data_IF_729081437083
#
_entry.id   IF_729081437083
#
_cell.length_a   1.000
_cell.length_b   1.000
_cell.length_c   1.000
_cell.angle_alpha   90.00
_cell.angle_beta   90.00
_cell.angle_gamma   90.00
#
_symmetry.space_group_name_H-M   'P 1'
#
loop_
_entity.id
_entity.type
_entity.pdbx_description
1 polymer ?
#
# COMPACT_ATOMS: atom_id res chain seq x y z
N UNK A 1 -10.71 3.92 -28.80
CA UNK A 1 -10.03 4.55 -28.04
C UNK A 1 -10.55 6.04 -28.00
N UNK A 2 -11.39 6.65 -27.05
CA UNK A 2 -12.10 8.22 -27.35
C UNK A 2 -10.80 8.37 -26.13
N UNK A 3 -10.00 9.49 -26.15
CA UNK A 3 -9.61 10.18 -25.20
C UNK A 3 -10.65 11.25 -25.02
N UNK A 4 -10.87 11.11 -23.56
CA UNK A 4 -11.83 12.65 -22.75
C UNK A 4 -10.71 13.49 -22.28
N UNK A 5 -10.22 14.30 -23.15
CA UNK A 5 -10.08 15.64 -23.06
C UNK A 5 -10.85 16.02 -22.52
N UNK A 6 -10.60 16.69 -20.66
CA UNK A 6 -11.28 17.66 -20.06
C UNK A 6 -9.96 18.60 -19.78
N UNK A 7 -10.16 20.02 -20.69
CA UNK A 7 -9.61 20.52 -20.11
C UNK A 7 -9.86 21.16 -18.79
N UNK A 8 -9.16 21.18 -17.34
CA UNK A 8 -9.16 22.04 -16.13
C UNK A 8 -8.34 23.09 -17.18
N UNK A 9 -8.16 24.12 -16.97
CA UNK A 9 -7.05 25.07 -17.11
C UNK A 9 -6.50 25.11 -15.28
N UNK A 10 -5.38 25.42 -14.78
CA UNK A 10 -4.80 25.74 -13.87
C UNK A 10 -3.79 26.74 -14.11
N UNK A 11 -4.28 27.61 -13.05
CA UNK A 11 -3.20 28.89 -12.88
C UNK A 11 -1.86 29.08 -12.91
N UNK A 12 -1.29 29.54 -14.17
CA UNK A 12 0.50 29.41 -14.53
C UNK A 12 1.07 29.63 -13.07
N UNK A 13 1.93 29.53 -12.84
CA UNK A 13 2.86 29.74 -11.86
C UNK A 13 4.20 28.84 -11.99
N UNK A 14 5.13 29.27 -12.36
CA UNK A 14 6.50 28.68 -12.89
C UNK A 14 7.09 27.53 -12.73
N UNK A 15 7.14 27.29 -14.65
CA UNK A 15 8.04 26.37 -14.90
C UNK A 15 10.03 27.25 -15.04
N UNK A 16 10.56 26.40 -15.31
CA UNK A 16 12.00 26.20 -15.23
C UNK A 16 13.01 26.42 -14.10
N UNK A 17 14.00 25.51 -13.90
CA UNK A 17 14.99 25.18 -14.97
C UNK A 17 15.18 23.49 -14.75
N UNK A 18 15.96 23.10 -15.71
CA UNK A 18 16.74 21.92 -16.26
C UNK A 18 17.63 22.45 -17.13
N UNK A 19 18.78 22.83 -16.58
CA UNK A 19 19.98 23.20 -17.59
C UNK A 19 21.06 22.32 -17.08
N UNK A 20 21.32 21.61 -17.69
CA UNK A 20 22.66 20.85 -17.90
C UNK A 20 24.26 21.85 -17.89
N UNK A 21 24.83 21.79 -17.15
CA UNK A 21 25.67 22.81 -17.41
C UNK A 21 27.54 21.65 -17.34
N UNK A 22 27.51 21.34 -18.86
CA UNK A 22 28.99 21.26 -19.25
C UNK A 22 29.32 21.89 -19.44
N UNK A 23 30.28 22.06 -18.12
CA UNK A 23 31.68 23.04 -18.07
C UNK A 23 33.10 22.00 -18.17
N UNK A 24 33.72 22.28 -19.60
CA UNK A 24 35.23 22.09 -19.88
C UNK A 24 36.16 23.37 -19.34
N UNK A 25 37.08 22.88 -18.63
CA UNK A 25 38.25 23.75 -18.38
C UNK A 25 39.45 22.95 -17.82
N UNK A 26 40.59 23.13 -18.37
CA UNK A 26 41.60 22.56 -18.22
C UNK A 26 42.62 23.63 -18.28
N UNK A 27 43.78 23.04 -17.73
CA UNK A 27 44.43 22.85 -16.58
C UNK A 27 45.71 24.00 -15.64
N UNK A 28 46.07 23.72 -14.42
CA UNK A 28 46.95 24.57 -14.19
C UNK A 28 47.36 23.55 -12.51
N UNK A 29 48.71 23.01 -12.78
CA UNK A 29 49.91 23.13 -12.30
C UNK A 29 49.03 22.45 -10.56
N UNK A 30 50.18 21.59 -10.53
CA UNK A 30 50.55 20.52 -9.29
C UNK A 30 51.27 20.93 -8.02
N UNK A 31 50.93 20.92 -6.77
CA UNK A 31 51.88 20.69 -5.76
C UNK A 31 51.70 19.55 -4.68
N UNK A 32 52.45 18.62 -4.65
CA UNK A 32 52.00 17.34 -3.88
C UNK A 32 51.56 17.96 -1.84
N UNK A 33 51.67 16.50 -1.12
CA UNK A 33 51.62 16.58 0.50
C UNK A 33 49.98 16.86 0.93
N UNK A 34 49.41 15.85 1.14
CA UNK A 34 49.93 14.61 2.17
C UNK A 34 48.85 13.17 1.94
N UNK A 35 49.79 12.27 2.20
CA UNK A 35 48.85 10.72 2.50
C UNK A 35 48.25 10.77 4.06
N UNK A 36 46.86 10.43 3.87
CA UNK A 36 46.39 9.87 5.50
C UNK A 36 45.19 10.50 5.74
N UNK A 37 44.02 10.32 5.14
CA UNK A 37 42.81 9.87 6.21
C UNK A 37 41.53 8.92 5.64
N UNK A 38 42.34 7.90 6.21
CA UNK A 38 40.66 6.78 6.31
C UNK A 38 39.73 7.08 6.41
N UNK A 39 38.22 7.47 5.02
CA UNK A 39 37.23 7.86 5.51
C UNK A 39 36.86 6.48 5.78
N UNK A 40 35.60 6.49 6.99
CA UNK A 40 35.22 5.27 7.28
C UNK A 40 33.93 4.79 6.14
N UNK A 41 33.79 3.51 5.96
CA UNK A 41 33.06 3.12 5.27
C UNK A 41 31.77 3.86 4.23
N UNK A 42 31.84 4.06 3.29
CA UNK A 42 30.83 4.27 2.15
C UNK A 42 29.70 3.48 2.44
N UNK A 43 28.67 3.37 2.86
CA UNK A 43 27.77 2.65 2.66
C UNK A 43 27.36 2.62 1.17
N UNK A 44 27.67 1.35 0.32
CA UNK A 44 26.92 1.40 -0.75
C UNK A 44 26.18 1.54 -1.00
N UNK A 45 24.98 2.84 -1.44
CA UNK A 45 24.00 3.18 -2.41
C UNK A 45 24.13 1.87 -3.15
N UNK A 46 22.95 1.25 -3.53
CA UNK A 46 23.12 -0.17 -4.62
C UNK A 46 22.34 0.61 -5.66
N UNK A 47 23.42 0.65 -6.81
CA UNK A 47 22.71 1.19 -7.84
C UNK A 47 21.79 0.42 -9.03
N UNK A 48 21.09 -0.35 -8.37
CA UNK A 48 20.01 -1.48 -8.91
C UNK A 48 18.57 -0.63 -8.35
N UNK A 49 17.52 -0.58 -8.87
CA UNK A 49 16.02 -0.17 -8.51
C UNK A 49 15.99 -0.69 -7.21
N UNK A 50 14.74 0.26 -6.22
CA UNK A 50 14.71 -0.29 -4.68
C UNK A 50 14.24 -1.67 -4.15
N UNK A 51 14.29 -2.22 -3.40
CA UNK A 51 13.74 -3.32 -3.29
C UNK A 51 12.62 -2.98 -2.40
N UNK A 52 11.36 -2.95 -2.99
CA UNK A 52 10.46 -2.44 -2.26
C UNK A 52 9.65 -3.80 -1.57
N UNK A 53 10.08 -4.95 -1.63
CA UNK A 53 10.00 -6.35 -0.45
C UNK A 53 10.29 -6.11 0.33
N UNK A 54 11.42 -5.14 0.88
CA UNK A 54 11.66 -4.49 2.94
C UNK A 54 11.10 -4.20 3.11
N UNK A 55 10.29 -2.98 2.41
CA UNK A 55 9.57 -1.82 3.48
C UNK A 55 8.62 -3.44 4.32
N UNK A 56 8.75 -2.88 5.30
CA UNK A 56 8.08 -3.59 7.01
C UNK A 56 6.80 -2.88 7.41
N UNK A 57 5.84 -3.68 7.18
CA UNK A 57 4.10 -2.99 7.58
C UNK A 57 3.96 -3.60 8.92
N UNK A 58 3.00 -2.94 9.83
CA UNK A 58 2.79 -3.17 11.30
C UNK A 58 0.86 -3.42 10.64
N UNK A 59 0.54 -4.63 10.02
CA UNK A 59 -0.60 -5.13 9.57
C UNK A 59 -1.61 -5.47 10.80
N UNK A 60 -3.17 -4.84 10.51
CA UNK A 60 -4.14 -4.73 11.31
C UNK A 60 -3.96 -3.50 12.67
N UNK A 61 -3.66 -2.61 12.53
CA UNK A 61 -3.09 -1.89 13.67
C UNK A 61 -4.37 -1.36 14.10
N UNK A 62 -5.39 -2.07 14.87
CA UNK A 62 -6.56 -1.57 14.41
C UNK A 62 -6.62 -1.32 16.46
N UNK A 63 -6.13 -1.10 17.16
CA UNK A 63 -6.46 -0.12 18.82
C UNK A 63 -5.19 0.76 19.17
N UNK A 64 -5.56 1.16 20.28
CA UNK A 64 -4.37 1.94 20.90
C UNK A 64 -3.05 1.42 20.91
N UNK A 65 -3.13 0.08 21.74
CA UNK A 65 -2.05 -0.59 21.66
C UNK A 65 -1.27 -0.65 21.07
N UNK A 66 -1.90 -1.22 19.71
CA UNK A 66 -0.88 -1.93 18.58
C UNK A 66 -0.73 -0.88 17.73
N UNK A 67 -1.18 0.56 17.87
CA UNK A 67 -0.64 1.46 17.49
C UNK A 67 0.39 2.17 18.23
N UNK A 68 0.53 2.06 19.46
CA UNK A 68 1.32 2.27 20.73
C UNK A 68 3.21 1.56 19.76
N UNK A 69 2.90 0.30 19.94
CA UNK A 69 3.65 -1.04 19.94
C UNK A 69 4.24 -1.26 18.29
N UNK A 70 3.49 0.07 16.96
CA UNK A 70 3.82 -0.21 15.73
C UNK A 70 4.69 1.27 15.56
N UNK A 71 4.06 1.99 16.17
CA UNK A 71 5.34 3.95 16.41
C UNK A 71 6.62 3.65 16.74
N UNK A 72 6.42 2.71 18.15
CA UNK A 72 7.40 2.50 19.01
C UNK A 72 8.76 1.45 18.56
N UNK A 73 8.21 1.00 17.32
CA UNK A 73 9.42 -0.18 16.81
C UNK A 73 9.66 0.62 15.75
N UNK A 74 11.13 0.49 15.49
CA UNK A 74 11.90 1.33 14.44
C UNK A 74 12.07 0.55 13.24
N UNK A 75 11.57 -0.69 13.36
CA UNK A 75 12.14 -1.65 11.98
C UNK A 75 10.40 -1.71 11.37
N UNK A 76 9.44 -0.86 11.40
CA UNK A 76 8.40 -0.96 11.24
C UNK A 76 8.38 0.47 10.35
N UNK A 77 7.97 0.47 9.09
CA UNK A 77 8.19 1.70 7.96
C UNK A 77 6.70 2.37 7.65
N UNK A 78 5.64 1.00 7.51
CA UNK A 78 3.96 1.63 7.40
C UNK A 78 3.12 0.57 8.01
N UNK A 79 2.21 1.64 8.30
CA UNK A 79 1.00 1.06 10.02
C UNK A 79 -0.16 1.11 8.72
N UNK A 80 -0.17 -0.23 8.40
CA UNK A 80 -1.30 -0.67 8.07
C UNK A 80 -3.29 -1.00 9.15
N UNK A 81 -4.09 -0.33 9.02
CA UNK A 81 -5.45 -0.04 9.89
C UNK A 81 -6.33 -0.27 8.86
N UNK A 82 -7.34 -1.18 9.66
CA UNK A 82 -8.77 -1.48 8.91
C UNK A 82 -9.79 -0.55 9.40
N UNK A 83 -10.83 0.04 8.89
CA UNK A 83 -11.46 1.13 8.83
C UNK A 83 -13.17 1.07 8.66
N UNK A 84 -13.64 0.62 9.77
CA UNK A 84 -15.47 0.23 10.11
C UNK A 84 -15.81 1.32 10.38
N UNK A 85 -17.85 1.59 10.74
CA UNK A 85 -18.30 2.17 11.02
C UNK A 85 -18.54 1.48 12.54
N UNK A 86 -18.52 2.12 13.58
CA UNK A 86 -18.69 1.25 14.81
C UNK A 86 -18.55 2.43 16.11
N UNK A 87 -18.55 1.80 17.40
CA UNK A 87 -18.20 3.00 18.11
C UNK A 87 -17.16 2.65 19.32
N UNK A 88 -16.74 3.71 20.37
CA UNK A 88 -15.99 3.82 20.86
C UNK A 88 -15.89 2.80 22.28
N UNK A 89 -15.20 2.44 22.61
CA UNK A 89 -15.04 1.24 23.87
C UNK A 89 -15.27 2.17 25.00
N UNK A 90 -16.76 1.83 25.65
CA UNK A 90 -16.63 2.74 27.34
C UNK A 90 -17.04 3.91 26.84
N UNK A 91 -17.72 4.35 25.60
CA UNK A 91 -18.34 5.58 25.25
C UNK A 91 -19.78 5.71 25.02
N UNK A 92 -20.20 6.34 24.44
CA UNK A 92 -22.14 6.41 24.40
C UNK A 92 -22.67 5.46 23.20
N UNK A 93 -22.96 4.47 23.13
CA UNK A 93 -22.68 3.49 22.38
C UNK A 93 -23.67 3.23 21.11
N UNK A 94 -24.45 5.04 21.17
CA UNK A 94 -25.61 5.50 20.10
C UNK A 94 -24.67 6.05 18.77
N UNK A 95 -23.42 6.78 19.42
CA UNK A 95 -22.63 7.87 17.83
C UNK A 95 -22.24 6.33 17.59
N UNK A 96 -22.28 6.32 16.38
CA UNK A 96 -21.66 5.62 15.19
C UNK A 96 -20.49 6.53 14.38
N UNK A 97 -19.29 6.26 14.49
CA UNK A 97 -18.23 6.88 13.86
C UNK A 97 -16.85 5.64 13.16
N UNK A 98 -16.48 6.17 12.30
CA UNK A 98 -15.50 5.75 11.64
C UNK A 98 -14.24 5.31 12.82
N UNK A 99 -14.26 3.87 13.16
CA UNK A 99 -13.23 3.34 13.80
C UNK A 99 -11.76 2.71 13.66
N UNK A 100 -10.82 2.28 14.37
CA UNK A 100 -9.57 1.24 14.37
C UNK A 100 -10.41 0.06 14.49
N UNK A 101 -10.89 -0.71 13.06
CA UNK A 101 -10.96 -2.29 13.72
C UNK A 101 -11.34 -2.74 12.15
N UNK A 102 -11.10 -4.22 12.40
CA UNK A 102 -11.46 -5.51 11.24
C UNK A 102 -13.12 -5.84 11.70
N UNK A 103 -13.83 -5.90 10.50
CA UNK A 103 -15.02 -6.66 10.69
C UNK A 103 -14.83 -8.15 11.08
N UNK A 104 -15.44 -8.97 11.87
CA UNK A 104 -16.84 -8.49 12.66
C UNK A 104 -16.71 -7.75 13.92
N UNK A 105 -15.62 -6.98 14.29
CA UNK A 105 -15.71 -5.67 15.38
C UNK A 105 -16.11 -4.94 14.89
N UNK A 106 -16.89 -4.45 15.48
CA UNK A 106 -17.92 -2.86 15.34
C UNK A 106 -17.62 -1.96 16.90
N UNK A 107 -16.87 -2.47 17.78
CA UNK A 107 -16.28 -1.62 18.63
C UNK A 107 -14.68 -1.49 19.00
N UNK A 108 -14.00 -0.57 19.20
CA UNK A 108 -12.68 -0.12 19.14
C UNK A 108 -12.22 0.76 20.40
N UNK A 109 -10.98 0.78 20.77
CA UNK A 109 -10.82 2.17 21.77
C UNK A 109 -9.97 3.01 21.12
N UNK A 110 -10.31 3.20 19.80
CA UNK A 110 -9.64 4.10 18.82
C UNK A 110 -10.45 4.56 17.61
N UNK A 111 -10.39 5.58 17.89
CA UNK A 111 -11.26 6.22 16.37
C UNK A 111 -10.06 6.68 15.47
N UNK A 112 -10.70 6.45 14.02
CA UNK A 112 -9.98 7.49 12.56
C UNK A 112 -9.58 8.19 13.20
N UNK A 113 -10.08 9.61 13.77
CA UNK A 113 -9.40 10.73 13.99
C UNK A 113 -8.19 10.77 15.10
N UNK A 114 -8.68 9.85 16.40
CA UNK A 114 -7.32 9.59 17.08
C UNK A 114 -6.40 9.40 16.49
N UNK A 115 -6.85 7.91 16.01
CA UNK A 115 -5.29 7.08 14.78
C UNK A 115 -4.58 8.30 14.33
N UNK A 116 -4.89 8.87 13.63
CA UNK A 116 -4.74 10.17 12.65
C UNK A 116 -3.95 10.89 13.15
N UNK A 117 -4.62 11.44 14.16
CA UNK A 117 -3.90 12.62 15.49
C UNK A 117 -2.45 11.70 15.66
N UNK A 118 -2.51 10.81 16.05
CA UNK A 118 -1.12 9.95 16.91
C UNK A 118 0.07 9.98 15.96
N UNK A 119 -0.49 9.43 14.34
CA UNK A 119 0.75 9.17 13.23
C UNK A 119 1.51 9.96 13.14
N UNK A 120 0.28 11.66 13.03
CA UNK A 120 1.20 13.17 12.72
C UNK A 120 2.65 13.16 13.28
N UNK A 121 2.70 12.16 14.43
CA UNK A 121 3.91 13.03 15.11
C UNK A 121 4.92 11.62 15.02
N UNK A 122 4.47 10.58 14.21
CA UNK A 122 5.58 9.32 14.00
C UNK A 122 5.89 9.25 12.54
N UNK A 123 7.40 9.29 12.30
CA UNK A 123 7.98 9.10 10.93
C UNK A 123 7.74 7.57 10.19
N UNK A 124 6.61 7.10 10.24
CA UNK A 124 5.66 6.03 9.39
C UNK A 124 4.75 6.29 8.70
N UNK A 125 4.52 5.85 6.82
CA UNK A 125 3.55 5.85 6.26
C UNK A 125 2.67 5.06 7.23
N UNK A 126 1.59 5.38 6.40
CA UNK A 126 0.10 4.96 6.71
C UNK A 126 -0.70 4.46 5.19
N UNK A 127 -1.26 2.86 5.75
CA UNK A 127 -2.53 2.66 4.58
C UNK A 127 -3.31 2.11 5.61
N UNK A 128 -4.54 3.14 5.19
CA UNK A 128 -6.11 3.04 5.50
C UNK A 128 -7.16 2.31 5.05
N UNK A 129 -6.85 0.93 5.68
CA UNK A 129 -8.10 -0.26 4.87
C UNK A 129 -9.99 0.61 5.40
N UNK A 130 -10.48 0.83 4.42
CA UNK A 130 -11.46 0.91 4.07
C UNK A 130 -12.36 -0.24 4.08
N UNK A 131 -13.16 -0.58 5.23
CA UNK A 131 -13.99 -1.68 5.13
C UNK A 131 -15.66 -1.67 4.55
N UNK A 132 -15.93 -0.50 4.31
CA UNK A 132 -17.43 -0.22 3.61
C UNK A 132 -17.24 1.13 3.12
N UNK A 133 -18.61 1.47 2.23
CA UNK A 133 -18.72 2.34 1.48
C UNK A 133 -18.78 3.80 2.90
N UNK A 134 -19.81 3.26 3.62
CA UNK A 134 -20.26 3.76 4.38
C UNK A 134 -19.12 4.65 5.54
N UNK A 135 -18.14 3.71 6.04
CA UNK A 135 -16.96 4.28 6.66
C UNK A 135 -15.79 5.14 5.76
N UNK A 136 -15.89 4.72 4.80
CA UNK A 136 -15.07 6.05 3.78
C UNK A 136 -15.84 7.26 3.89
N UNK A 137 -16.98 7.24 3.65
CA UNK A 137 -18.25 8.40 3.49
C UNK A 137 -18.04 9.14 4.93
N UNK A 138 -17.93 8.49 5.81
CA UNK A 138 -17.85 9.16 7.48
C UNK A 138 -16.61 9.79 7.42
N UNK A 139 -15.53 9.40 7.04
CA UNK A 139 -14.33 9.62 7.07
C UNK A 139 -14.24 11.12 6.14
N UNK A 140 -14.45 11.19 5.22
CA UNK A 140 -14.08 12.44 3.93
C UNK A 140 -13.94 13.50 4.71
N UNK A 141 -14.31 14.29 5.75
CA UNK A 141 -14.23 15.49 6.43
C UNK A 141 -12.72 15.03 7.56
N UNK A 142 -12.98 13.97 8.21
CA UNK A 142 -11.52 13.59 9.00
C UNK A 142 -10.22 13.43 8.20
N UNK A 143 -10.36 12.82 6.65
CA UNK A 143 -9.07 12.92 6.16
C UNK A 143 -8.72 14.05 5.83
N UNK A 144 -9.94 14.71 4.98
CA UNK A 144 -9.66 16.22 4.96
C UNK A 144 -8.71 17.24 5.78
N UNK A 145 -9.12 17.12 7.06
CA UNK A 145 -9.08 18.10 7.94
C UNK A 145 -7.09 17.51 8.25
N UNK A 146 -7.23 16.15 8.10
CA UNK A 146 -6.29 15.60 8.08
C UNK A 146 -4.90 15.75 7.43
N UNK A 147 -5.14 15.99 6.19
CA UNK A 147 -4.28 16.42 5.17
C UNK A 147 -3.98 18.08 5.06
N UNK A 148 -5.25 18.21 5.87
CA UNK A 148 -4.60 20.39 5.59
C UNK A 148 -3.64 20.46 6.98
N UNK A 149 -3.87 19.84 8.19
CA UNK A 149 -2.63 19.81 9.36
C UNK A 149 -1.13 18.91 8.84
N UNK A 150 -1.27 18.10 8.02
CA UNK A 150 -0.10 17.51 7.64
C UNK A 150 0.77 18.40 6.88
N UNK A 151 1.94 18.49 7.28
CA UNK A 151 2.96 19.79 7.22
C UNK A 151 4.38 19.09 6.31
N UNK A 152 4.64 17.48 6.33
CA UNK A 152 5.35 17.14 5.97
C UNK A 152 4.67 16.55 4.49
N UNK A 153 5.12 16.95 3.01
CA UNK A 153 4.35 16.70 2.12
C UNK A 153 5.15 14.98 1.77
N UNK A 154 5.84 14.72 2.15
CA UNK A 154 6.88 13.17 1.75
C UNK A 154 6.34 11.79 2.67
N UNK A 155 4.94 12.18 3.95
CA UNK A 155 4.41 11.77 4.50
C UNK A 155 3.14 10.64 3.84
N UNK A 156 4.02 9.49 3.41
CA UNK A 156 3.31 7.96 2.65
C UNK A 156 1.83 8.32 3.12
N UNK A 157 0.70 8.80 2.49
CA UNK A 157 -0.53 8.20 2.83
C UNK A 157 -1.28 7.24 1.70
N UNK A 158 -1.96 6.45 2.31
CA UNK A 158 -2.00 5.52 1.33
C UNK A 158 -3.99 4.88 1.76
N UNK A 159 -4.25 5.28 0.27
CA UNK A 159 -6.30 5.14 0.96
C UNK A 159 -6.29 3.85 0.23
N UNK A 160 -6.72 2.74 1.02
CA UNK A 160 -7.27 1.05 0.16
C UNK A 160 -8.20 0.92 0.07
N UNK A 161 -8.96 0.30 -0.54
CA UNK A 161 -10.45 -0.15 -0.75
C UNK A 161 -10.18 -1.30 -1.56
N UNK A 162 -11.17 -2.39 -0.99
CA UNK A 162 -12.06 -3.44 -1.32
C UNK A 162 -12.77 -3.22 -2.84
N UNK A 163 -12.90 -2.33 -4.04
CA UNK A 163 -13.29 -1.99 -4.93
C UNK A 163 -14.18 -2.64 -6.10
N UNK A 164 -14.27 -3.95 -6.32
CA UNK A 164 -14.04 -4.90 -7.13
C UNK A 164 -14.62 -6.61 -6.49
N UNK A 165 -15.28 -7.24 -6.96
CA UNK A 165 -15.45 -8.84 -6.42
C UNK A 165 -14.33 -9.46 -7.14
N UNK A 166 -13.56 -10.27 -6.55
CA UNK A 166 -12.45 -11.04 -6.68
C UNK A 166 -12.72 -12.65 -6.11
N UNK A 167 -11.82 -13.36 -6.31
CA UNK A 167 -11.63 -14.76 -6.01
C UNK A 167 -12.09 -14.94 -4.80
N UNK A 168 -13.58 -16.11 -4.96
CA UNK A 168 -14.13 -16.57 -3.78
C UNK A 168 -15.36 -15.75 -3.15
N UNK A 169 -15.08 -14.49 -3.67
CA UNK A 169 -16.35 -13.47 -3.10
C UNK A 169 -16.51 -12.52 -4.78
N UNK A 170 -17.24 -13.15 -5.53
CA UNK A 170 -17.58 -12.81 -6.75
C UNK A 170 -18.71 -12.18 -6.59
N UNK A 171 -19.43 -11.86 -5.95
CA UNK A 171 -20.65 -10.87 -5.23
C UNK A 171 -20.89 -9.77 -5.24
N UNK A 172 -19.41 -9.93 -3.94
CA UNK A 172 -19.32 -8.34 -2.94
C UNK A 172 -18.62 -7.37 -3.59
N UNK A 173 -18.88 -6.13 -3.75
CA UNK A 173 -18.13 -5.11 -4.06
C UNK A 173 -17.81 -4.40 -3.00
N UNK A 174 -16.70 -5.02 -1.66
CA UNK A 174 -16.91 -3.79 -1.02
C UNK A 174 -17.23 -2.09 -0.50
N UNK A 175 -16.43 -1.95 -1.47
CA UNK A 175 -16.67 -0.42 -1.15
C UNK A 175 -16.77 -0.35 -2.47
N UNK A 176 -18.10 0.86 -3.03
CA UNK A 176 -18.47 1.56 -4.12
C UNK A 176 -17.22 2.32 -4.71
N UNK A 177 -16.31 1.90 -5.49
CA UNK A 177 -15.83 2.10 -6.55
C UNK A 177 -15.66 3.53 -7.25
N UNK A 178 -16.82 3.72 -7.98
CA UNK A 178 -16.82 5.37 -8.10
C UNK A 178 -16.78 6.58 -6.84
N UNK A 179 -17.31 6.27 -6.12
CA UNK A 179 -17.31 6.86 -4.70
C UNK A 179 -16.00 6.97 -4.40
N UNK A 180 -14.86 5.86 -4.04
CA UNK A 180 -13.64 5.97 -3.74
C UNK A 180 -13.09 6.59 -4.89
N UNK A 181 -12.91 6.15 -5.91
CA UNK A 181 -11.61 6.57 -7.27
C UNK A 181 -11.79 8.09 -7.14
N UNK A 182 -13.48 8.68 -7.30
CA UNK A 182 -13.63 9.72 -7.80
C UNK A 182 -13.11 10.64 -6.43
N UNK A 183 -13.65 10.35 -5.24
CA UNK A 183 -12.95 11.18 -3.99
C UNK A 183 -11.20 11.05 -4.24
N UNK A 184 -10.38 10.14 -4.16
CA UNK A 184 -9.15 9.87 -4.05
C UNK A 184 -8.77 10.90 -5.07
N UNK A 185 -9.30 11.21 -6.72
CA UNK A 185 -8.80 11.69 -7.80
C UNK A 185 -9.21 13.39 -7.79
N UNK A 186 -10.23 13.67 -6.70
CA UNK A 186 -10.44 15.38 -6.54
C UNK A 186 -10.45 15.73 -5.10
N UNK A 187 -10.07 15.03 -4.49
CA UNK A 187 -9.92 15.48 -2.65
C UNK A 187 -8.72 15.11 -2.22
N UNK A 188 -8.45 13.66 -2.58
CA UNK A 188 -7.01 13.52 -1.77
C UNK A 188 -5.81 12.81 -2.64
N UNK A 189 -5.63 14.16 -3.96
CA UNK A 189 -4.57 13.64 -5.23
C UNK A 189 -2.78 13.43 -4.46
N UNK A 190 -2.83 13.65 -3.29
CA UNK A 190 -1.66 13.09 -2.98
C UNK A 190 -1.25 11.86 -2.36
N UNK A 191 -2.52 11.56 -2.03
CA UNK A 191 -2.59 9.81 -1.42
C UNK A 191 -2.26 8.93 -2.60
N UNK A 192 -1.79 7.87 -2.00
CA UNK A 192 -1.36 6.63 -3.13
C UNK A 192 -2.99 5.97 -3.19
N UNK A 193 -3.22 5.64 -4.12
CA UNK A 193 -4.58 5.00 -4.39
C UNK A 193 -3.83 3.51 -4.47
N UNK A 194 -4.60 2.79 -3.32
CA UNK A 194 -4.39 1.21 -2.97
C UNK A 194 -6.10 0.49 -3.58
N UNK A 195 -5.99 -0.08 -4.39
CA UNK A 195 -7.06 -0.77 -5.47
C UNK A 195 -7.49 -1.94 -4.99
N UNK A 196 -7.84 -3.29 -4.47
CA UNK A 196 -8.58 -4.67 -4.13
C UNK A 196 -9.48 -5.23 -5.14
N UNK A 197 -9.47 -6.40 -4.40
CA UNK A 197 -10.71 -7.23 -5.04
C UNK A 197 -11.43 -7.67 -3.48
N UNK A 198 -12.51 -7.81 -3.26
CA UNK A 198 -13.54 -8.75 -1.98
C UNK A 198 -13.15 -10.02 -2.69
N UNK A 199 -12.23 -10.54 -1.80
CA UNK A 199 -11.76 -11.99 -1.43
C UNK A 199 -11.93 -12.74 -0.53
N UNK A 200 -12.36 -14.05 -0.33
CA UNK A 200 -13.04 -15.01 0.52
C UNK A 200 -11.81 -16.18 0.16
N UNK A 201 -11.39 -17.12 0.79
CA UNK A 201 -11.09 -18.38 0.86
C UNK A 201 -11.89 -19.40 -0.14
N UNK A 202 -11.45 -19.85 -0.86
CA UNK A 202 -11.90 -20.69 -2.32
C UNK A 202 -10.68 -21.97 -2.47
N UNK A 203 -11.08 -23.28 -2.83
CA UNK A 203 -9.79 -24.03 -3.06
C UNK A 203 -10.33 -23.90 -5.21
N UNK A 204 -11.41 -23.54 -5.69
CA UNK A 204 -12.15 -24.01 -6.47
C UNK A 204 -11.99 -22.53 -7.72
N UNK A 205 -12.06 -20.87 -6.60
CA UNK A 205 -12.06 -19.62 -6.82
C UNK A 205 -11.32 -19.28 -6.58
N UNK A 206 -9.73 -19.60 -7.03
CA UNK A 206 -8.67 -19.31 -6.26
C UNK A 206 -7.38 -19.02 -6.61
N UNK A 207 -7.96 -17.88 -8.30
CA UNK A 207 -6.86 -17.14 -8.78
C UNK A 207 -7.82 -15.84 -9.36
N UNK A 208 -6.60 -14.57 -9.30
CA UNK A 208 -7.43 -13.67 -10.55
C UNK A 208 -7.46 -13.99 -12.00
N UNK A 209 -8.86 -13.40 -12.30
CA UNK A 209 -9.01 -14.08 -13.68
C UNK A 209 -8.15 -12.75 -14.71
N UNK A 210 -8.21 -13.00 -15.97
CA UNK A 210 -7.98 -12.09 -16.60
C UNK A 210 -9.40 -10.67 -16.87
N UNK A 211 -10.45 -11.17 -16.29
CA UNK A 211 -11.66 -10.17 -16.58
C UNK A 211 -11.50 -9.53 -15.05
N UNK A 212 -11.29 -9.83 -14.09
CA UNK A 212 -10.91 -9.14 -13.26
C UNK A 212 -10.01 -7.76 -13.40
N UNK A 213 -8.97 -8.22 -13.93
CA UNK A 213 -8.12 -7.14 -14.07
C UNK A 213 -8.50 -6.48 -15.09
N UNK A 214 -8.65 -7.08 -16.07
CA UNK A 214 -9.77 -5.91 -17.35
C UNK A 214 -10.70 -4.95 -16.28
N UNK A 215 -11.62 -5.27 -15.56
CA UNK A 215 -12.52 -4.74 -15.23
C UNK A 215 -11.82 -3.41 -13.83
N UNK A 216 -10.85 -4.28 -13.30
CA UNK A 216 -10.40 -3.11 -12.52
C UNK A 216 -9.52 -1.84 -13.23
N UNK A 217 -8.74 -2.26 -14.82
CA UNK A 217 -8.12 -1.05 -15.07
C UNK A 217 -9.01 -0.55 -16.04
N UNK A 218 -9.94 -0.78 -16.35
CA UNK A 218 -11.48 0.07 -16.92
C UNK A 218 -11.97 1.08 -15.84
N UNK A 219 -11.86 0.35 -15.00
CA UNK A 219 -12.62 1.52 -14.14
C UNK A 219 -11.85 3.14 -13.53
N UNK A 220 -10.12 2.39 -13.20
CA UNK A 220 -9.18 3.31 -13.34
C UNK A 220 -9.09 3.94 -13.96
N UNK A 221 -8.70 3.83 -15.24
CA UNK A 221 -8.90 4.62 -16.79
C UNK A 221 -10.14 5.86 -16.53
N UNK A 222 -11.07 4.90 -16.43
CA UNK A 222 -12.45 5.86 -16.24
C UNK A 222 -12.65 6.86 -15.72
N UNK A 223 -12.08 6.69 -14.37
CA UNK A 223 -11.91 8.22 -13.05
C UNK A 223 -10.90 8.43 -13.29
N UNK A 224 -9.78 8.70 -14.57
CA UNK A 224 -9.12 9.53 -14.34
C UNK A 224 -7.78 9.50 -13.32
N UNK A 225 -7.28 8.21 -12.44
CA UNK A 225 -6.48 7.99 -11.36
C UNK A 225 -5.15 7.39 -12.15
N UNK A 226 -4.80 8.11 -13.26
CA UNK A 226 -3.58 7.88 -13.70
C UNK A 226 -2.83 8.98 -13.73
N UNK A 227 -2.60 10.10 -12.63
CA UNK A 227 -1.38 11.31 -12.25
C UNK A 227 -0.97 10.66 -10.77
N UNK A 228 -2.06 9.49 -9.44
CA UNK A 228 -1.47 9.59 -8.34
C UNK A 228 -0.65 8.14 -8.73
N UNK A 229 0.23 7.22 -7.68
CA UNK A 229 0.58 6.42 -7.72
C UNK A 229 -0.58 5.38 -7.18
N UNK A 230 -0.42 4.36 -8.06
CA UNK A 230 -1.61 3.05 -7.75
C UNK A 230 -0.64 1.99 -7.15
N UNK A 231 -1.44 0.84 -6.20
CA UNK A 231 -1.06 -0.27 -6.09
C UNK A 231 -2.30 -0.80 -6.16
N UNK A 232 -1.88 -2.27 -6.40
CA UNK A 232 -2.87 -3.73 -6.80
C UNK A 232 -3.03 -4.36 -5.33
N UNK A 233 -3.49 -4.10 -4.41
CA UNK A 233 -3.99 -5.22 -3.13
C UNK A 233 -4.33 -6.67 -3.69
N UNK A 234 -3.22 -7.51 -3.60
CA UNK A 234 -3.84 -8.76 -4.00
C UNK A 234 -3.15 -9.89 -2.92
N UNK A 235 -4.09 -10.82 -2.67
CA UNK A 235 -4.12 -11.94 -1.81
C UNK A 235 -3.19 -12.62 -2.12
N UNK A 236 -2.29 -13.04 -0.87
CA UNK A 236 -1.02 -13.66 -1.42
C UNK A 236 -1.52 -15.16 -2.15
N UNK A 237 -2.29 -16.06 -0.92
CA UNK A 237 -3.15 -17.09 -1.80
C UNK A 237 -3.19 -17.17 -3.26
N UNK A 238 -3.87 -16.77 -3.67
CA UNK A 238 -4.73 -15.83 -5.47
C UNK A 238 -3.25 -15.63 -6.03
N UNK A 239 -2.65 -14.94 -5.84
CA UNK A 239 -1.38 -14.14 -6.47
C UNK A 239 -0.60 -15.09 -6.44
N UNK A 240 -0.26 -16.43 -5.82
CA UNK A 240 0.69 -17.35 -6.35
C UNK A 240 -0.27 -18.19 -7.54
N UNK A 241 -1.40 -18.58 -7.64
CA UNK A 241 -1.86 -18.71 -8.95
C UNK A 241 -2.17 -18.05 -9.65
N UNK A 242 -1.61 -16.65 -10.24
CA UNK A 242 -2.15 -15.77 -10.75
C UNK A 242 -0.99 -14.95 -11.41
N UNK A 243 0.31 -15.92 -11.56
CA UNK A 243 1.75 -14.94 -11.80
C UNK A 243 1.21 -14.72 -13.07
N UNK A 244 0.72 -15.05 -14.45
CA UNK A 244 0.52 -14.83 -15.50
C UNK A 244 -0.05 -13.38 -15.82
N UNK A 245 -1.06 -13.53 -15.08
CA UNK A 245 -2.45 -12.56 -15.10
C UNK A 245 -2.54 -11.17 -14.35
N UNK A 246 -1.21 -10.89 -13.56
CA UNK A 246 -0.91 -10.22 -12.62
C UNK A 246 0.62 -9.55 -13.24
N UNK A 247 1.24 -10.25 -13.65
CA UNK A 247 2.36 -10.22 -14.39
C UNK A 247 1.86 -8.81 -15.38
N UNK A 248 1.06 -9.23 -16.46
CA UNK A 248 0.34 -8.47 -17.52
C UNK A 248 0.10 -7.70 -17.39
N UNK A 249 -0.93 -7.43 -15.90
CA UNK A 249 -1.32 -5.86 -15.18
C UNK A 249 0.03 -5.24 -15.06
N UNK A 250 1.13 -5.43 -14.19
CA UNK A 250 2.44 -4.23 -14.14
C UNK A 250 2.81 -4.23 -15.17
N UNK A 251 3.00 -4.88 -16.40
CA UNK A 251 3.64 -4.50 -17.37
C UNK A 251 3.36 -3.90 -18.16
N UNK A 252 1.44 -3.87 -18.06
CA UNK A 252 0.09 -2.53 -18.79
C UNK A 252 -0.37 -1.61 -18.28
N UNK A 253 0.60 -1.50 -16.93
CA UNK A 253 -0.13 -0.29 -16.02
C UNK A 253 1.24 1.13 -16.42
N UNK A 254 0.65 2.11 -15.71
CA UNK A 254 1.58 3.36 -15.64
C UNK A 254 2.66 3.22 -15.07
N UNK A 255 3.92 3.45 -15.35
CA UNK A 255 4.58 3.79 -14.45
C UNK A 255 4.67 4.18 -13.07
N UNK A 256 5.50 3.61 -12.34
CA UNK A 256 5.41 3.88 -10.91
C UNK A 256 4.25 2.76 -10.35
N UNK A 257 3.57 1.88 -11.05
CA UNK A 257 2.65 1.16 -10.28
C UNK A 257 3.18 -0.21 -9.79
N UNK A 258 2.64 -0.19 -8.46
CA UNK A 258 2.95 -1.57 -7.61
C UNK A 258 1.99 -2.62 -7.69
N UNK A 259 1.72 -3.59 -6.85
CA UNK A 259 1.28 -4.87 -6.39
C UNK A 259 2.14 -4.41 -4.66
N UNK A 260 0.81 -4.68 -3.65
CA UNK A 260 0.95 -5.22 -2.91
C UNK A 260 -0.05 -6.67 -2.41
N UNK A 261 1.19 -7.39 -1.97
CA UNK A 261 0.57 -9.07 -2.07
C UNK A 261 0.23 -8.49 0.06
N UNK A 262 -0.61 -8.87 0.13
CA UNK A 262 -1.08 -9.23 1.88
C UNK A 262 -2.03 -10.93 2.14
N UNK A 263 -1.90 -11.14 3.49
CA UNK A 263 -3.27 -12.05 3.66
C UNK A 263 -3.60 -12.02 4.94
N UNK A 264 -4.46 -12.80 4.80
CA UNK A 264 -5.72 -12.17 6.02
C UNK A 264 -5.64 -13.22 7.02
N UNK A 265 -5.01 -14.17 7.06
CA UNK A 265 -5.15 -15.07 8.03
C UNK A 265 -4.08 -16.17 8.11
N UNK A 266 -3.49 -16.96 9.57
CA UNK A 266 -2.21 -17.89 9.30
C UNK A 266 -2.95 -18.54 9.39
N UNK A 267 -4.12 -19.03 8.98
CA UNK A 267 -4.26 -20.28 7.94
C UNK A 267 -4.35 -19.95 6.31
N UNK A 268 -4.52 -19.39 5.79
CA UNK A 268 -3.81 -19.17 4.02
C UNK A 268 -2.70 -19.99 4.23
N UNK A 269 -3.07 -20.86 3.13
CA UNK A 269 -2.03 -21.79 2.32
C UNK A 269 -1.53 -21.06 1.11
N UNK A 270 -0.34 -20.51 1.05
CA UNK A 270 0.72 -19.63 0.13
C UNK A 270 1.53 -20.61 -0.10
N UNK A 271 1.61 -20.88 -1.69
CA UNK A 271 2.73 -21.10 -2.59
C UNK A 271 3.63 -20.06 -2.99
N UNK A 272 4.68 -20.05 -1.84
CA UNK A 272 5.63 -19.10 -1.92
C UNK A 272 6.79 -19.08 -3.12
N UNK A 273 7.01 -20.08 -3.76
CA UNK A 273 8.21 -20.25 -4.43
C UNK A 273 7.35 -19.59 -5.84
N UNK A 274 5.58 -19.80 -6.04
CA UNK A 274 4.86 -18.94 -6.94
C UNK A 274 5.08 -17.03 -6.85
N UNK A 275 4.78 -17.25 -5.29
CA UNK A 275 4.81 -15.35 -5.04
C UNK A 275 6.04 -15.08 -5.20
N UNK A 276 7.15 -16.09 -5.09
CA UNK A 276 8.74 -15.66 -5.60
C UNK A 276 8.82 -15.16 -6.80
N UNK A 277 8.13 -15.95 -8.01
CA UNK A 277 8.02 -16.07 -9.33
C UNK A 277 7.34 -15.09 -9.79
N UNK A 278 6.45 -14.38 -8.99
CA UNK A 278 5.70 -13.67 -9.81
C UNK A 278 6.28 -11.81 -9.01
N UNK A 279 7.26 -12.09 -7.86
CA UNK A 279 8.45 -11.10 -7.61
C UNK A 279 9.51 -10.49 -8.76
N UNK A 280 9.86 -11.96 -9.02
CA UNK A 280 10.90 -12.02 -10.50
C UNK A 280 10.58 -11.64 -11.56
N UNK A 281 9.30 -11.93 -11.52
CA UNK A 281 8.97 -11.68 -13.09
C UNK A 281 8.50 -9.92 -13.13
N UNK A 282 7.63 -9.43 -12.54
CA UNK A 282 7.37 -7.80 -12.41
C UNK A 282 8.61 -6.94 -11.71
N UNK A 283 9.42 -7.28 -10.95
CA UNK A 283 10.14 -6.56 -10.01
C UNK A 283 10.00 -6.09 -8.61
N UNK A 284 11.39 -6.39 -8.20
CA UNK A 284 11.32 -6.27 -6.51
C UNK A 284 11.35 -4.45 -6.31
N UNK A 285 11.18 -3.72 -6.94
CA UNK A 285 10.80 -2.40 -7.31
C UNK A 285 9.66 -1.94 -7.49
N UNK A 286 8.38 -3.08 -7.87
CA UNK A 286 6.86 -2.88 -7.85
C UNK A 286 6.21 -4.34 -6.81
N UNK A 287 6.97 -4.36 -6.00
CA UNK A 287 6.02 -5.54 -4.93
C UNK A 287 6.46 -4.73 -3.26
N UNK A 288 5.20 -4.48 -2.87
CA UNK A 288 5.34 -4.50 -1.31
C UNK A 288 4.88 -5.69 -0.82
N UNK A 289 4.78 -6.10 0.55
CA UNK A 289 4.73 -7.53 1.18
C UNK A 289 4.12 -7.17 2.37
N UNK A 290 2.80 -7.11 2.46
CA UNK A 290 1.94 -6.58 3.92
C UNK A 290 1.47 -8.25 4.80
N UNK A 291 2.67 -9.07 4.73
CA UNK A 291 2.28 -10.15 5.55
C UNK A 291 2.48 -10.40 6.72
N UNK A 292 1.40 -11.35 7.16
CA UNK A 292 1.32 -11.66 8.53
C UNK A 292 1.73 -12.95 8.26
N UNK A 293 1.90 -13.52 9.50
CA UNK A 293 2.34 -15.40 9.25
C UNK A 293 0.80 -16.39 8.72
N UNK A 294 1.62 -17.36 7.64
CA UNK A 294 0.70 -17.79 7.00
C UNK A 294 1.40 -19.56 6.81
N UNK A 295 0.87 -20.57 6.37
CA UNK A 295 1.04 -21.13 6.13
C UNK A 295 1.86 -21.84 4.36
N UNK A 296 3.16 -22.24 4.35
CA UNK A 296 3.88 -22.22 3.50
C UNK A 296 3.12 -23.54 2.59
N UNK A 297 2.65 -23.48 1.33
CA UNK A 297 2.54 -24.80 0.73
C UNK A 297 3.27 -26.23 0.38
N UNK A 298 4.91 -25.73 0.73
CA UNK A 298 5.62 -26.58 0.83
C UNK A 298 5.93 -27.35 1.93
N UNK A 299 5.30 -26.86 3.21
CA UNK A 299 5.71 -26.96 4.08
C UNK A 299 4.85 -28.29 4.46
N UNK A 300 3.87 -28.57 3.93
CA UNK A 300 3.04 -29.61 3.79
C UNK A 300 3.52 -30.92 3.67
N UNK A 301 4.97 -31.07 3.67
CA UNK A 301 5.39 -32.61 3.27
C UNK A 301 5.56 -33.09 4.57
N UNK A 302 5.68 -32.45 5.52
CA UNK A 302 5.77 -32.54 7.41
C UNK A 302 5.06 -32.50 7.92
N UNK A 303 3.76 -33.35 8.67
CA UNK A 303 2.89 -32.91 9.74
C UNK A 303 2.98 -32.41 10.47
N UNK A 304 3.85 -31.25 10.79
CA UNK A 304 3.81 -29.84 11.96
C UNK A 304 4.64 -28.96 11.20
N UNK A 305 4.44 -27.67 10.55
CA UNK A 305 4.93 -26.12 10.97
C UNK A 305 3.91 -25.48 10.41
N UNK A 306 3.79 -24.31 11.37
CA UNK A 306 2.82 -23.13 10.97
C UNK A 306 4.42 -21.49 11.09
N UNK A 307 4.92 -21.82 10.09
CA UNK A 307 5.77 -21.21 9.22
C UNK A 307 5.68 -20.13 8.21
N UNK A 308 5.71 -19.01 8.34
CA UNK A 308 6.61 -17.92 7.40
C UNK A 308 7.37 -17.54 8.68
N UNK A 309 8.64 -18.04 9.45
CA UNK A 309 9.43 -16.89 9.65
C UNK A 309 10.37 -16.85 8.64
N UNK A 310 9.95 -15.78 7.87
CA UNK A 310 10.82 -14.62 7.85
C UNK A 310 11.88 -14.17 8.57
N UNK A 311 13.07 -14.07 8.80
CA UNK A 311 13.80 -13.78 9.48
C UNK A 311 12.91 -12.42 10.96
N UNK A 312 12.16 -13.01 11.52
CA UNK A 312 11.73 -11.85 12.39
C UNK A 312 12.99 -10.88 13.39
N UNK A 313 13.11 -10.16 12.45
CA UNK A 313 14.19 -9.02 13.46
C UNK A 313 15.04 -9.51 13.93
N UNK A 314 16.36 -8.87 13.21
CA UNK A 314 17.28 -8.95 13.74
C UNK A 314 18.38 -8.27 12.39
N UNK A 315 18.98 -7.22 11.98
CA UNK A 315 20.19 -7.00 13.19
C UNK A 315 20.31 -5.43 13.05
#
# INVERSE_FOLDING_TARGET
>A
MVYCALSVSLPAVLSALLVVNSGIFHPAMATPVDEDTQDPSEHEESDGPPDLTTVTFAHGTNSKQKLRDAIGNTTIEMIEADIVMGTITGANKTKRIPIMAHPPATTSDLSLEQFLKTVLEAPKGIKLDFKSSEAFEASMDILTNFFNDMTDETFPVWLNADILPGPGARDNPGVNATLFLTACATKFPFATVSVGWTTKWSQDDNKYLPEDIDKMTELLNKHCVVSQPVTFAVRAAYAANSVEALTNLINSSTEGTTLTIWNSSPNDIVDMEAVNSLIKAVGKDKVYLDLLPFVDSASKSDGSQLLSDRPRYTH
#
